data_IF_184418141444
#
_entry.id   IF_184418141444
#
_cell.length_a   1.000
_cell.length_b   1.000
_cell.length_c   1.000
_cell.angle_alpha   90.00
_cell.angle_beta   90.00
_cell.angle_gamma   90.00
#
_symmetry.space_group_name_H-M   'P 1'
#
loop_
_entity.id
_entity.type
_entity.pdbx_description
1 polymer ?
#
# COMPACT_ATOMS: atom_id res chain seq x y z
N UNK A 1 -26.22 -17.11 -14.99
CA UNK A 1 -25.22 -16.62 -13.60
C UNK A 1 -23.97 -15.92 -13.91
N UNK A 2 -24.09 -14.75 -13.55
CA UNK A 2 -22.61 -13.73 -13.27
C UNK A 2 -21.91 -13.67 -12.40
N UNK A 3 -21.05 -14.96 -11.91
CA UNK A 3 -20.71 -14.59 -10.67
C UNK A 3 -19.47 -13.34 -10.45
N UNK A 4 -19.49 -12.54 -9.74
CA UNK A 4 -18.54 -11.49 -9.15
C UNK A 4 -17.39 -12.13 -9.42
N UNK A 5 -16.37 -12.15 -10.79
CA UNK A 5 -15.23 -12.76 -10.86
C UNK A 5 -14.17 -11.59 -10.07
N UNK A 6 -14.25 -10.87 -9.03
CA UNK A 6 -12.98 -10.04 -8.43
C UNK A 6 -12.14 -11.36 -7.33
N UNK A 7 -11.34 -10.96 -7.74
CA UNK A 7 -9.98 -12.16 -6.92
C UNK A 7 -9.06 -11.07 -6.05
N UNK A 8 -9.03 -11.47 -4.82
CA UNK A 8 -8.78 -10.22 -3.80
C UNK A 8 -7.14 -11.20 -3.23
N UNK A 9 -6.40 -11.03 -3.10
CA UNK A 9 -4.75 -11.87 -2.41
C UNK A 9 -3.77 -10.88 -1.89
N UNK A 10 -3.56 -11.53 -0.78
CA UNK A 10 -2.91 -10.59 -0.07
C UNK A 10 -1.50 -11.75 0.04
N UNK A 11 -0.40 -11.30 -0.97
CA UNK A 11 0.76 -12.09 -1.07
C UNK A 11 1.92 -12.24 -0.16
N UNK A 12 1.50 -11.71 1.13
CA UNK A 12 3.02 -11.55 2.27
C UNK A 12 4.01 -11.05 2.56
N UNK A 13 4.54 -10.95 1.28
CA UNK A 13 5.53 -9.97 0.70
C UNK A 13 5.38 -9.34 -0.79
N UNK A 14 6.16 -8.23 -0.79
CA UNK A 14 6.44 -7.46 -2.23
C UNK A 14 7.13 -8.78 -3.24
N UNK A 15 7.79 -8.82 -3.00
CA UNK A 15 8.55 -10.24 -4.12
C UNK A 15 7.39 -11.12 -4.29
N UNK A 16 6.40 -12.11 -3.58
CA UNK A 16 5.56 -12.62 -4.07
C UNK A 16 4.27 -11.43 -4.48
N UNK A 17 4.08 -11.05 -4.05
CA UNK A 17 3.37 -9.96 -5.67
C UNK A 17 3.50 -10.03 -6.69
N UNK A 18 5.08 -9.61 -6.58
CA UNK A 18 5.58 -9.52 -8.05
C UNK A 18 5.53 -10.96 -9.15
N UNK A 19 6.01 -12.00 -8.25
CA UNK A 19 6.27 -13.43 -8.90
C UNK A 19 4.28 -13.62 -9.32
N UNK A 20 3.29 -13.45 -8.21
CA UNK A 20 2.09 -13.79 -8.24
C UNK A 20 2.00 -13.01 -9.82
N UNK A 21 2.51 -12.16 -10.13
CA UNK A 21 1.81 -11.11 -10.83
C UNK A 21 2.51 -11.39 -12.44
N UNK A 22 3.86 -11.92 -12.23
CA UNK A 22 4.41 -12.84 -13.53
C UNK A 22 3.43 -14.02 -13.72
N UNK A 23 3.44 -14.78 -12.77
CA UNK A 23 2.53 -15.69 -13.53
C UNK A 23 0.83 -15.83 -14.04
N UNK A 24 0.33 -14.69 -13.35
CA UNK A 24 -1.27 -14.14 -13.90
C UNK A 24 -1.00 -13.90 -15.46
N UNK A 25 0.15 -12.36 -15.93
CA UNK A 25 0.43 -12.40 -17.07
C UNK A 25 0.33 -13.46 -17.99
N UNK A 26 1.52 -14.51 -17.52
CA UNK A 26 1.75 -15.74 -18.66
C UNK A 26 0.38 -16.64 -18.36
N UNK A 27 -1.02 -17.20 -17.65
CA UNK A 27 -1.55 -17.61 -18.01
C UNK A 27 -2.53 -17.05 -18.71
N UNK A 28 -2.96 -18.19 -19.83
CA UNK A 28 -4.05 -18.47 -21.15
C UNK A 28 -5.50 -17.69 -20.40
N UNK A 29 -5.65 -18.05 -19.42
CA UNK A 29 -6.80 -17.58 -18.58
C UNK A 29 -6.39 -16.47 -17.34
N UNK A 30 -6.17 -15.76 -17.78
CA UNK A 30 -5.95 -14.55 -17.06
C UNK A 30 -7.12 -13.35 -16.85
N UNK A 31 -6.86 -12.51 -16.01
CA UNK A 31 -7.64 -11.68 -15.01
C UNK A 31 -8.09 -10.56 -16.53
N UNK A 32 -8.50 -10.36 -16.85
CA UNK A 32 -9.16 -9.16 -17.56
C UNK A 32 -8.63 -7.56 -16.68
N UNK A 33 -8.61 -7.79 -16.29
CA UNK A 33 -7.43 -6.54 -14.94
C UNK A 33 -7.10 -6.85 -13.91
N UNK A 34 -6.06 -6.42 -13.53
CA UNK A 34 -4.89 -7.03 -12.52
C UNK A 34 -4.18 -5.48 -11.56
N UNK A 35 -4.88 -5.56 -10.65
CA UNK A 35 -4.12 -4.48 -9.76
C UNK A 35 -3.17 -4.48 -8.58
N UNK A 36 -2.15 -3.95 -8.71
CA UNK A 36 -1.26 -4.57 -7.57
C UNK A 36 -1.14 -3.28 -6.51
N UNK A 37 -1.10 -3.24 -5.39
CA UNK A 37 -0.62 -2.26 -4.47
C UNK A 37 0.78 -3.14 -3.51
N UNK A 38 2.08 -2.08 -3.44
CA UNK A 38 3.09 -2.34 -2.83
C UNK A 38 2.95 -1.29 -2.18
N UNK A 39 4.18 -1.41 -1.11
CA UNK A 39 4.86 -0.58 -0.08
C UNK A 39 5.81 0.33 -0.54
N UNK A 40 6.13 1.50 -0.70
CA UNK A 40 7.21 2.29 -1.55
C UNK A 40 8.68 1.98 -0.45
N UNK A 41 8.32 1.65 0.98
CA UNK A 41 9.35 1.30 1.77
C UNK A 41 10.34 2.69 2.06
N UNK A 42 11.14 2.81 1.34
CA UNK A 42 12.35 4.40 1.19
C UNK A 42 12.24 5.19 0.02
N UNK A 43 11.98 4.72 -1.18
CA UNK A 43 11.71 5.13 -2.24
C UNK A 43 10.48 4.54 -3.38
N UNK A 44 9.73 5.57 -3.65
CA UNK A 44 8.47 5.42 -4.89
C UNK A 44 8.99 5.13 -6.18
N UNK A 45 9.93 6.11 -6.37
CA UNK A 45 10.10 5.98 -7.92
C UNK A 45 10.86 5.00 -8.48
N UNK A 46 11.61 4.47 -7.33
CA UNK A 46 12.93 3.81 -7.52
C UNK A 46 11.92 2.30 -7.00
N UNK A 47 11.25 1.83 -6.14
CA UNK A 47 10.08 0.89 -6.56
C UNK A 47 9.29 0.67 -7.68
N UNK A 48 9.07 1.44 -8.13
CA UNK A 48 8.24 1.47 -9.47
C UNK A 48 9.44 1.32 -10.63
N UNK A 49 10.79 1.34 -10.47
CA UNK A 49 11.49 1.15 -11.49
C UNK A 49 12.02 -0.63 -11.30
N UNK A 50 12.09 -0.70 -10.05
CA UNK A 50 12.28 -2.24 -9.73
C UNK A 50 11.13 -2.97 -10.12
N UNK A 51 9.57 -2.39 -10.12
CA UNK A 51 8.56 -3.53 -10.52
C UNK A 51 8.85 -3.19 -12.34
N UNK A 52 8.75 -1.67 -12.76
CA UNK A 52 8.81 -2.39 -14.32
C UNK A 52 10.13 -3.10 -14.68
N UNK A 53 11.06 -2.56 -14.40
CA UNK A 53 12.35 -3.27 -15.11
C UNK A 53 12.56 -4.70 -14.89
N UNK A 54 12.29 -5.16 -13.81
CA UNK A 54 13.00 -6.82 -13.89
C UNK A 54 10.98 -7.62 -13.42
N UNK A 55 10.05 -7.64 -13.14
CA UNK A 55 8.67 -7.61 -13.15
C UNK A 55 7.91 -7.44 -14.43
N UNK A 56 7.64 -6.70 -14.90
CA UNK A 56 6.31 -5.94 -16.05
C UNK A 56 6.55 -5.74 -17.24
N UNK A 57 8.37 -5.08 -17.48
CA UNK A 57 8.29 -4.64 -18.71
C UNK A 57 8.51 -5.56 -20.02
N UNK A 58 8.77 -6.90 -19.07
CA UNK A 58 8.61 -7.93 -19.95
C UNK A 58 8.01 -7.92 -21.00
N UNK A 59 6.27 -7.63 -20.63
CA UNK A 59 5.34 -7.65 -21.26
C UNK A 59 4.58 -6.44 -21.71
N UNK A 60 4.42 -5.56 -20.60
CA UNK A 60 4.22 -4.07 -21.10
C UNK A 60 5.33 -3.09 -21.60
N UNK A 61 5.04 -2.37 -23.12
CA UNK A 61 6.06 -1.56 -23.82
C UNK A 61 6.09 -0.24 -23.66
N UNK A 62 4.86 0.24 -23.19
CA UNK A 62 4.54 1.51 -23.50
C UNK A 62 4.25 2.20 -21.74
N UNK A 63 5.08 1.46 -20.89
CA UNK A 63 4.53 2.08 -19.50
C UNK A 63 5.57 3.35 -19.30
N UNK A 64 5.04 4.27 -18.68
CA UNK A 64 5.85 5.61 -18.20
C UNK A 64 6.73 5.33 -17.98
N UNK A 65 8.05 6.52 -17.71
CA UNK A 65 8.99 6.26 -16.90
C UNK A 65 9.36 6.79 -15.62
N UNK A 66 8.08 7.29 -14.98
CA UNK A 66 7.79 7.52 -13.53
C UNK A 66 6.27 6.99 -13.32
N UNK A 67 6.59 6.99 -12.04
CA UNK A 67 5.42 6.65 -10.93
C UNK A 67 4.13 8.01 -11.17
N UNK A 68 2.83 7.65 -11.74
CA UNK A 68 1.79 8.65 -11.75
C UNK A 68 1.62 8.77 -10.25
N UNK A 69 1.30 10.39 -9.89
CA UNK A 69 0.77 10.52 -8.80
C UNK A 69 -0.70 10.42 -8.22
N UNK A 70 -1.25 10.25 -9.38
CA UNK A 70 -2.54 9.58 -9.38
C UNK A 70 -3.00 7.94 -9.30
N UNK A 71 -1.70 6.91 -8.85
CA UNK A 71 -1.51 5.86 -9.54
C UNK A 71 -1.46 5.55 -11.07
N UNK A 72 -0.53 4.57 -11.56
CA UNK A 72 -0.93 3.92 -13.17
C UNK A 72 -2.22 3.28 -13.05
N UNK A 73 -2.86 3.52 -14.07
CA UNK A 73 -3.79 2.56 -15.07
C UNK A 73 -3.08 2.76 -16.27
N UNK A 74 -2.80 1.39 -17.34
CA UNK A 74 -2.23 1.15 -17.91
C UNK A 74 -3.02 -0.09 -18.88
N UNK A 75 -3.28 0.29 -20.06
CA UNK A 75 -3.53 -1.08 -21.06
C UNK A 75 -2.88 -0.89 -22.80
N UNK A 76 -2.08 -2.10 -22.80
CA UNK A 76 -1.79 -2.66 -23.69
C UNK A 76 -2.50 -3.57 -24.39
N UNK A 77 -2.67 -3.66 -26.26
CA UNK A 77 -3.13 -4.93 -26.95
C UNK A 77 -2.93 -5.96 -26.55
N UNK A 78 -4.12 -6.70 -26.02
CA UNK A 78 -3.44 -8.58 -25.66
C UNK A 78 -3.11 -8.47 -24.38
N UNK A 79 -2.90 -7.87 -23.29
CA UNK A 79 -2.77 -7.95 -22.28
C UNK A 79 -3.86 -7.39 -21.26
N UNK A 80 -3.69 -7.54 -20.20
CA UNK A 80 -4.77 -7.20 -18.95
C UNK A 80 -4.59 -5.72 -18.92
N UNK A 81 -5.91 -5.07 -18.42
CA UNK A 81 -5.61 -3.55 -17.68
C UNK A 81 -4.52 -3.55 -16.34
N UNK A 82 -3.54 -2.88 -16.25
CA UNK A 82 -2.42 -3.32 -15.28
C UNK A 82 -2.86 -1.80 -14.32
N UNK A 83 -3.30 -1.64 -12.83
CA UNK A 83 -3.04 -1.05 -12.26
C UNK A 83 -1.81 -1.24 -11.23
N UNK A 84 -1.30 -0.27 -10.95
CA UNK A 84 -0.15 -0.31 -9.49
C UNK A 84 -0.26 1.04 -8.70
N UNK A 85 -0.58 1.14 -7.57
CA UNK A 85 -0.50 2.12 -6.77
C UNK A 85 0.53 1.45 -5.72
N UNK A 86 1.41 2.52 -5.03
CA UNK A 86 2.33 2.68 -4.50
C UNK A 86 2.40 3.53 -3.37
N UNK A 87 1.95 2.70 -2.21
CA UNK A 87 1.81 3.39 -0.61
C UNK A 87 2.78 4.69 -0.28
N UNK A 88 2.38 5.36 0.49
CA UNK A 88 1.25 5.87 0.44
C UNK A 88 -0.22 6.19 -0.38
N UNK A 89 0.86 7.44 -1.44
CA UNK A 89 -0.29 8.11 -2.29
C UNK A 89 0.56 8.01 -3.62
N UNK A 90 1.58 7.07 -4.03
CA UNK A 90 2.34 7.20 -5.13
C UNK A 90 3.37 8.21 -5.59
N UNK A 91 3.56 8.80 -4.45
CA UNK A 91 4.52 10.01 -4.04
C UNK A 91 5.54 10.14 -3.11
N UNK A 92 4.68 10.17 -1.82
CA UNK A 92 5.84 10.47 -0.42
C UNK A 92 6.37 8.57 -0.40
N UNK A 93 7.67 8.35 0.04
CA UNK A 93 7.86 7.74 0.92
C UNK A 93 6.95 7.17 2.19
N UNK A 94 6.63 5.71 1.96
CA UNK A 94 5.85 5.00 3.42
C UNK A 94 5.36 3.95 2.90
N UNK A 95 4.63 3.24 3.58
CA UNK A 95 3.93 1.91 3.63
C UNK A 95 2.50 1.95 4.22
N UNK A 96 1.86 0.91 4.27
CA UNK A 96 0.30 1.46 5.04
C UNK A 96 0.23 2.04 6.01
N UNK A 97 0.89 2.04 6.82
CA UNK A 97 0.93 2.90 8.20
C UNK A 97 1.02 4.11 7.38
N UNK A 98 2.05 4.92 7.04
CA UNK A 98 1.67 6.26 6.76
C UNK A 98 0.02 6.18 6.19
N UNK A 99 -0.37 5.04 5.40
CA UNK A 99 -1.91 5.79 4.47
C UNK A 99 -2.55 5.82 5.77
N UNK A 100 -2.89 4.65 6.75
CA UNK A 100 -3.51 5.14 8.48
C UNK A 100 -3.42 6.05 8.71
N UNK A 101 -2.00 6.58 9.48
CA UNK A 101 -2.01 8.06 10.01
C UNK A 101 -2.67 9.02 9.50
N UNK A 102 -2.78 9.25 8.31
CA UNK A 102 -2.80 10.19 7.32
C UNK A 102 -4.68 10.23 7.61
N UNK A 103 -5.32 9.11 7.53
CA UNK A 103 -6.83 8.95 7.74
C UNK A 103 -7.45 9.16 8.86
N UNK A 104 -6.63 8.76 10.40
CA UNK A 104 -6.82 8.89 11.59
C UNK A 104 -7.61 9.89 12.05
N UNK A 105 -8.26 9.78 13.15
CA UNK A 105 -8.77 11.30 13.36
C UNK A 105 -9.15 11.25 15.05
N UNK A 106 -8.97 10.54 15.45
CA UNK A 106 -8.81 9.75 16.80
C UNK A 106 -7.14 9.61 17.22
N UNK A 107 -6.36 9.59 16.81
CA UNK A 107 -4.85 9.48 16.95
C UNK A 107 -4.24 11.02 17.55
N UNK A 108 -3.70 10.88 18.76
CA UNK A 108 -2.91 11.74 18.86
C UNK A 108 -1.70 11.59 19.01
N UNK A 109 -0.86 11.72 17.57
CA UNK A 109 0.42 11.26 17.11
C UNK A 109 1.60 11.83 17.95
N UNK A 110 1.28 13.08 18.08
CA UNK A 110 2.31 14.12 19.15
C UNK A 110 2.48 13.35 20.23
N UNK A 111 1.97 12.94 20.79
CA UNK A 111 1.80 12.33 22.15
C UNK A 111 2.04 11.25 22.04
N UNK A 112 2.09 10.44 21.29
CA UNK A 112 2.66 8.77 21.12
C UNK A 112 4.04 8.85 20.68
N UNK A 113 4.74 10.21 20.03
CA UNK A 113 5.88 10.37 19.26
C UNK A 113 6.34 10.42 20.12
N UNK A 114 5.92 11.66 21.28
CA UNK A 114 6.95 12.25 22.64
C UNK A 114 7.07 10.97 23.80
N UNK A 115 6.35 10.63 23.37
CA UNK A 115 6.38 8.58 24.86
C UNK A 115 7.48 7.85 23.99
N UNK A 116 7.12 7.84 22.98
CA UNK A 116 8.41 6.90 21.92
C UNK A 116 9.52 7.20 22.43
N UNK A 117 9.79 8.90 22.06
CA UNK A 117 11.24 9.40 21.85
C UNK A 117 11.57 9.75 23.69
N UNK A 118 10.84 9.99 24.60
CA UNK A 118 10.99 9.44 26.01
C UNK A 118 11.41 7.80 25.84
N UNK A 119 10.95 7.27 25.54
CA UNK A 119 11.61 5.43 26.11
C UNK A 119 12.96 5.40 24.97
N UNK A 120 12.74 5.96 23.95
CA UNK A 120 14.08 6.02 22.95
C UNK A 120 15.84 6.33 24.06
N UNK A 121 15.47 7.95 24.63
CA UNK A 121 16.18 8.29 25.81
C UNK A 121 16.28 7.89 26.68
N UNK A 122 15.69 6.91 27.08
CA UNK A 122 16.38 5.42 28.43
C UNK A 122 16.61 4.30 27.61
N UNK A 123 17.02 4.17 26.27
CA UNK A 123 17.34 3.16 25.56
C UNK A 123 16.22 1.78 26.11
N UNK A 124 15.12 2.25 25.60
CA UNK A 124 13.95 0.87 25.64
C UNK A 124 13.04 0.60 24.79
N UNK A 125 14.00 0.76 23.59
CA UNK A 125 13.13 1.04 22.16
C UNK A 125 14.57 -0.12 21.37
N UNK A 126 14.37 -0.51 20.85
CA UNK A 126 15.10 -1.86 19.94
C UNK A 126 14.75 -1.46 17.87
N UNK A 127 13.30 -0.59 17.56
CA UNK A 127 13.26 -0.28 16.67
C UNK A 127 14.08 0.47 15.60
N UNK A 128 14.24 0.20 14.24
CA UNK A 128 15.03 1.00 13.67
C UNK A 128 14.31 2.36 13.24
N UNK A 129 15.07 3.57 13.04
CA UNK A 129 14.42 4.99 12.89
C UNK A 129 13.64 5.10 11.82
N UNK A 130 14.15 4.51 10.73
CA UNK A 130 12.90 4.57 9.60
C UNK A 130 11.47 3.53 9.78
N UNK A 131 11.24 3.08 11.13
CA UNK A 131 10.09 1.93 11.51
C UNK A 131 9.47 3.38 12.99
N UNK A 132 9.78 4.55 12.61
CA UNK A 132 9.00 5.54 13.36
C UNK A 132 7.66 5.45 13.52
N UNK A 133 6.99 5.58 12.19
CA UNK A 133 5.64 5.64 12.30
C UNK A 133 4.70 4.33 12.45
N UNK A 134 5.56 2.92 12.23
CA UNK A 134 5.30 2.06 12.76
C UNK A 134 4.84 1.76 14.06
N UNK A 135 6.27 2.52 14.50
CA UNK A 135 6.03 2.27 16.14
C UNK A 135 4.83 3.25 16.78
N UNK A 136 4.92 4.16 16.24
CA UNK A 136 3.21 5.16 16.28
C UNK A 136 2.09 4.63 16.17
N UNK A 137 1.94 3.81 15.39
CA UNK A 137 0.47 3.08 14.98
C UNK A 137 0.54 1.88 15.87
N UNK A 138 1.44 1.24 16.05
CA UNK A 138 1.30 -0.15 17.03
C UNK A 138 1.41 0.42 18.53
N UNK A 139 1.84 1.62 18.82
CA UNK A 139 1.62 2.15 20.11
C UNK A 139 0.36 2.20 20.44
N UNK A 140 -0.22 3.22 19.76
CA UNK A 140 -1.68 3.01 19.20
C UNK A 140 -2.75 2.34 19.39
N UNK A 141 -2.22 1.44 18.79
CA UNK A 141 -3.14 -0.07 19.05
C UNK A 141 -3.49 -0.70 20.11
N UNK A 142 -1.61 -0.86 20.67
CA UNK A 142 -1.67 -1.44 21.83
C UNK A 142 -2.15 -0.48 23.06
N UNK A 143 -2.46 0.83 23.13
CA UNK A 143 -3.42 1.26 24.08
C UNK A 143 -4.67 0.73 23.73
N UNK A 144 -5.49 0.23 22.94
CA UNK A 144 -6.77 0.36 22.49
C UNK A 144 -7.28 -0.96 23.02
N UNK A 145 -8.42 -0.84 23.39
CA UNK A 145 -9.53 -2.39 23.87
C UNK A 145 -9.27 -3.52 23.06
N UNK A 146 -8.12 -3.97 22.22
CA UNK A 146 -7.99 -4.92 21.69
C UNK A 146 -6.23 -4.58 21.18
N UNK A 147 -5.77 -5.34 22.27
CA UNK A 147 -4.09 -4.65 22.04
C UNK A 147 -3.30 -5.38 21.21
N UNK A 148 -3.72 -6.89 21.29
CA UNK A 148 -3.48 -8.11 20.49
C UNK A 148 -3.97 -8.09 18.92
N UNK A 149 -5.20 -7.77 18.60
CA UNK A 149 -6.14 -7.67 17.25
C UNK A 149 -4.61 -7.04 16.11
N UNK A 150 -4.53 -8.58 15.28
CA UNK A 150 -3.58 -8.09 14.35
C UNK A 150 -4.59 -6.50 13.26
N UNK A 151 -2.63 -5.97 12.70
CA UNK A 151 -3.40 -4.59 12.17
C UNK A 151 -4.34 -4.44 11.68
N UNK A 152 -4.85 -5.24 10.85
CA UNK A 152 -5.47 -5.19 9.51
C UNK A 152 -6.76 -5.55 10.56
N UNK A 153 -7.19 -6.15 11.19
CA UNK A 153 -8.39 -6.16 11.97
C UNK A 153 -8.37 -4.70 13.24
N UNK A 154 -7.40 -4.28 13.75
CA UNK A 154 -8.01 -3.05 14.48
C UNK A 154 -7.83 -1.73 13.87
N UNK A 155 -7.71 -2.07 12.50
CA UNK A 155 -7.85 -0.48 12.08
C UNK A 155 -9.57 -0.08 11.90
N UNK A 156 -10.23 -1.27 12.11
CA UNK A 156 -11.88 -1.11 11.86
C UNK A 156 -12.07 -0.26 13.05
N UNK A 157 -11.04 -0.33 13.78
CA UNK A 157 -11.80 0.36 15.25
C UNK A 157 -11.69 1.57 15.51
N UNK A 158 -10.51 2.23 14.61
CA UNK A 158 -10.29 3.98 14.20
C UNK A 158 -11.14 4.53 13.59
N UNK A 159 -11.28 5.60 14.21
CA UNK A 159 -12.05 6.32 13.41
C UNK A 159 -11.59 7.38 12.40
N UNK A 160 -11.18 6.53 10.96
CA UNK A 160 -10.92 6.83 9.93
C UNK A 160 -11.89 8.08 9.07
N UNK A 161 -11.19 9.29 8.57
CA UNK A 161 -12.08 9.86 7.60
C UNK A 161 -11.56 9.82 6.19
N UNK A 162 -12.13 9.14 5.62
CA UNK A 162 -12.37 8.93 4.09
C UNK A 162 -12.67 9.87 3.62
N UNK A 163 -13.00 10.93 3.52
CA UNK A 163 -12.85 12.34 2.56
C UNK A 163 -11.88 13.06 3.37
N UNK A 164 -10.63 12.77 3.31
CA UNK A 164 -9.48 13.00 3.12
C UNK A 164 -9.07 12.47 1.92
N UNK A 165 -8.00 13.90 1.26
CA UNK A 165 -7.52 13.69 0.06
C UNK A 165 -6.73 12.09 -0.50
N UNK A 166 -6.33 11.62 0.35
CA UNK A 166 -5.39 10.33 0.41
C UNK A 166 -6.14 9.14 0.02
N UNK A 167 -7.36 9.45 0.95
CA UNK A 167 -8.66 8.08 0.68
C UNK A 167 -9.36 8.65 -0.78
N UNK A 168 -9.86 10.04 -0.73
CA UNK A 168 -10.55 10.15 -2.22
C UNK A 168 -9.43 9.18 -3.21
N UNK A 169 -8.41 10.10 -3.69
CA UNK A 169 -7.36 9.63 -4.64
C UNK A 169 -7.55 8.02 -4.93
N UNK A 170 -7.03 7.29 -3.30
CA UNK A 170 -7.29 5.53 -3.54
C UNK A 170 -8.15 5.62 -4.55
N UNK A 171 -9.31 6.21 -3.64
CA UNK A 171 -10.57 5.30 -4.33
C UNK A 171 -10.83 5.51 -5.39
N UNK A 172 -10.65 6.46 -5.85
CA UNK A 172 -10.51 7.27 -7.07
C UNK A 172 -9.73 6.10 -8.29
N UNK A 173 -8.62 5.84 -7.80
CA UNK A 173 -7.57 4.94 -8.75
C UNK A 173 -8.74 3.52 -8.95
N UNK A 174 -8.47 2.94 -7.91
CA UNK A 174 -9.57 1.92 -7.45
C UNK A 174 -10.60 1.71 -8.04
N UNK A 175 -11.65 2.94 -8.28
CA UNK A 175 -12.48 2.84 -9.04
C UNK A 175 -12.49 2.23 -10.95
N UNK A 176 -11.36 3.72 -11.11
CA UNK A 176 -10.93 3.53 -12.36
C UNK A 176 -10.35 2.39 -13.04
N UNK A 177 -9.99 1.87 -12.22
CA UNK A 177 -9.48 0.47 -12.50
C UNK A 177 -10.17 -0.27 -12.58
N UNK A 178 -10.83 -0.71 -11.95
CA UNK A 178 -12.25 -1.85 -12.14
C UNK A 178 -13.29 -1.63 -12.48
N UNK A 179 -13.70 -0.52 -12.59
CA UNK A 179 -14.70 -0.16 -13.68
C UNK A 179 -14.29 0.32 -15.02
#
# INVERSE_FOLDING_TARGET
>A
MYGNNFGFCNCKSDSQVLSKLQALLRESDRPEVIGIILDADNDTNARYQEIIESKVGYFYKKLPDSMPETGLIHKENELPKLGIWIMPNNKDNGALEEFYLELATDINTDFIDKTIRQAEGENLTSFKPQHRNKAIMHTYFAWQDSPSAPLHSAINKIALDNNRDIAKAFKKWLTNLFN
#
